data_IF_593869936286
#
_entry.id   IF_593869936286
#
_cell.length_a   1.000
_cell.length_b   1.000
_cell.length_c   1.000
_cell.angle_alpha   90.00
_cell.angle_beta   90.00
_cell.angle_gamma   90.00
#
_symmetry.space_group_name_H-M   'P 1'
#
loop_
_entity.id
_entity.type
_entity.pdbx_description
1 polymer ?
#
# COMPACT_ATOMS: atom_id res chain seq x y z
N UNK A 1 19.89 -12.46 46.65
CA UNK A 1 20.03 -11.43 45.99
C UNK A 1 20.59 -11.30 44.82
N UNK A 2 20.50 -11.69 43.69
CA UNK A 2 20.59 -12.24 42.23
C UNK A 2 20.81 -10.78 41.38
N UNK A 3 21.84 -10.11 41.32
CA UNK A 3 22.46 -9.20 40.30
C UNK A 3 23.30 -9.96 39.51
N UNK A 4 22.22 -10.28 38.23
CA UNK A 4 22.87 -10.72 37.16
C UNK A 4 23.09 -9.68 36.30
N UNK A 5 24.21 -9.95 35.59
CA UNK A 5 24.90 -9.15 34.54
C UNK A 5 24.28 -8.54 33.64
N UNK A 6 23.88 -7.53 33.10
CA UNK A 6 23.07 -6.97 32.16
C UNK A 6 23.84 -7.28 30.96
N UNK A 7 23.43 -8.09 30.19
CA UNK A 7 23.50 -8.32 28.34
C UNK A 7 23.26 -6.86 27.76
N UNK A 8 24.23 -5.99 27.90
CA UNK A 8 24.15 -4.66 26.40
C UNK A 8 25.04 -5.63 25.62
N UNK A 9 24.76 -6.14 24.32
CA UNK A 9 25.60 -5.71 23.19
C UNK A 9 24.70 -5.27 22.10
N UNK A 10 23.71 -5.40 21.94
CA UNK A 10 22.84 -5.01 20.65
C UNK A 10 21.71 -4.09 20.62
N UNK A 11 22.16 -2.64 20.17
CA UNK A 11 20.86 -1.72 20.44
C UNK A 11 19.26 -1.81 19.85
N UNK A 12 19.31 -3.36 18.57
CA UNK A 12 18.28 -3.95 18.10
C UNK A 12 17.68 -4.89 19.10
N UNK A 13 18.47 -5.94 19.84
CA UNK A 13 18.24 -7.21 20.42
C UNK A 13 17.60 -6.32 22.10
N UNK A 14 17.85 -5.10 22.91
CA UNK A 14 17.10 -4.47 23.82
C UNK A 14 15.73 -4.10 23.07
N UNK A 15 15.74 -3.38 22.37
CA UNK A 15 14.38 -2.85 22.03
C UNK A 15 13.76 -3.84 21.30
N UNK A 16 13.62 -5.29 20.48
CA UNK A 16 13.18 -6.66 20.72
C UNK A 16 12.28 -6.75 21.77
N UNK A 17 13.40 -6.93 22.74
CA UNK A 17 12.81 -7.69 23.88
C UNK A 17 11.60 -6.32 24.74
N UNK A 18 11.83 -5.33 24.49
CA UNK A 18 11.29 -4.24 24.99
C UNK A 18 9.83 -4.17 24.33
N UNK A 19 9.71 -4.36 22.67
CA UNK A 19 8.48 -4.28 22.24
C UNK A 19 7.71 -5.40 22.49
N UNK A 20 8.37 -7.16 23.40
CA UNK A 20 7.66 -8.06 23.11
C UNK A 20 7.01 -8.04 24.69
N UNK A 21 7.82 -7.65 25.30
CA UNK A 21 7.03 -7.34 26.70
C UNK A 21 6.29 -5.69 26.97
N UNK A 22 6.25 -5.13 25.95
CA UNK A 22 5.32 -4.42 26.25
C UNK A 22 3.85 -4.58 25.11
N UNK A 23 3.68 -5.98 24.62
CA UNK A 23 2.82 -6.58 23.89
C UNK A 23 2.55 -5.38 22.45
N UNK A 24 3.85 -4.44 22.29
CA UNK A 24 3.20 -3.45 21.10
C UNK A 24 2.47 -3.98 20.05
N UNK A 25 2.59 -5.41 19.41
CA UNK A 25 2.16 -6.10 18.38
C UNK A 25 0.47 -5.88 18.21
N UNK A 26 0.43 -6.41 19.56
CA UNK A 26 -1.42 -6.41 19.47
C UNK A 26 -2.08 -5.19 19.03
N UNK A 27 -1.71 -4.28 19.57
CA UNK A 27 -2.19 -2.73 19.04
C UNK A 27 -1.96 -2.77 17.52
N UNK A 28 -1.31 -3.44 16.45
CA UNK A 28 -1.28 -3.13 15.60
C UNK A 28 -2.39 -4.30 15.24
N UNK A 29 -1.97 -5.41 15.24
CA UNK A 29 -2.89 -6.52 14.80
C UNK A 29 -4.71 -5.97 15.10
N UNK A 30 -4.71 -5.70 16.10
CA UNK A 30 -6.00 -5.22 16.45
C UNK A 30 -6.76 -4.44 15.54
N UNK A 31 -5.74 -3.39 14.94
CA UNK A 31 -6.07 -1.95 13.81
C UNK A 31 -5.67 -2.93 12.47
N UNK A 32 -5.48 -4.21 12.25
CA UNK A 32 -4.63 -4.58 11.34
C UNK A 32 -5.16 -5.95 11.41
N UNK A 33 -6.30 -6.46 11.16
CA UNK A 33 -6.12 -8.17 11.51
C UNK A 33 -5.42 -8.73 10.52
N UNK A 34 -5.43 -8.47 9.24
CA UNK A 34 -4.59 -9.24 8.46
C UNK A 34 -2.95 -8.91 8.61
N UNK A 35 -2.31 -8.38 9.80
CA UNK A 35 -0.85 -8.20 10.09
C UNK A 35 -0.52 -9.08 11.10
N UNK A 36 0.36 -10.06 10.57
CA UNK A 36 1.02 -10.64 11.36
C UNK A 36 1.89 -10.32 13.21
N UNK A 37 1.84 -10.76 14.06
CA UNK A 37 2.64 -9.87 14.63
C UNK A 37 4.07 -9.85 14.82
N UNK A 38 4.70 -10.92 14.27
CA UNK A 38 6.07 -10.49 13.78
C UNK A 38 6.25 -9.48 12.91
N UNK A 39 5.37 -9.31 11.43
CA UNK A 39 5.45 -8.06 10.90
C UNK A 39 5.30 -6.82 11.48
N UNK A 40 4.40 -6.84 12.42
CA UNK A 40 3.65 -5.65 13.41
C UNK A 40 5.32 -5.26 14.39
N UNK A 41 6.35 -5.56 14.84
CA UNK A 41 7.23 -5.79 15.29
C UNK A 41 8.33 -5.45 15.07
N UNK A 42 8.70 -5.88 13.18
CA UNK A 42 9.45 -5.56 12.23
C UNK A 42 9.05 -4.35 12.00
N UNK A 43 7.70 -3.50 11.39
CA UNK A 43 7.39 -2.33 11.29
C UNK A 43 8.16 -1.50 12.08
N UNK A 44 7.64 -1.91 13.76
CA UNK A 44 8.17 -0.78 14.95
C UNK A 44 9.50 -0.87 14.77
N UNK A 45 10.20 -1.60 14.54
CA UNK A 45 11.43 -1.83 15.02
C UNK A 45 12.35 -1.30 13.69
N UNK A 46 11.94 -0.72 12.35
CA UNK A 46 12.06 -0.16 11.03
C UNK A 46 12.19 1.02 11.23
N UNK A 47 10.88 1.54 11.88
CA UNK A 47 10.71 2.93 11.99
C UNK A 47 10.52 3.87 13.33
N UNK A 48 11.18 2.76 14.24
CA UNK A 48 11.20 3.59 15.29
C UNK A 48 12.44 4.67 15.75
N UNK A 49 12.41 6.25 15.77
CA UNK A 49 13.27 7.03 16.00
C UNK A 49 13.85 7.57 16.98
N UNK A 50 15.16 8.19 17.12
CA UNK A 50 15.60 8.67 18.36
C UNK A 50 15.57 10.04 18.27
N UNK A 51 15.46 10.88 17.28
CA UNK A 51 15.34 12.24 16.66
C UNK A 51 14.14 12.71 16.56
N UNK A 52 14.02 13.88 17.76
CA UNK A 52 12.87 14.56 17.79
C UNK A 52 12.51 15.43 16.80
N UNK A 53 13.24 15.80 15.51
CA UNK A 53 12.72 16.72 14.64
C UNK A 53 12.07 15.77 13.72
N UNK A 54 12.25 14.41 13.50
CA UNK A 54 12.27 13.55 13.09
C UNK A 54 10.93 12.74 13.28
N UNK A 55 10.69 12.92 14.32
CA UNK A 55 9.26 12.62 15.29
C UNK A 55 8.22 13.30 15.30
N UNK A 56 8.92 14.74 15.12
CA UNK A 56 7.99 15.86 14.70
C UNK A 56 7.35 16.65 14.00
N UNK A 57 8.26 15.74 12.24
CA UNK A 57 7.96 15.98 11.31
C UNK A 57 6.90 15.21 10.66
N UNK A 58 7.27 13.60 11.35
CA UNK A 58 5.96 12.82 11.17
C UNK A 58 4.91 13.15 11.96
N UNK A 59 4.42 13.56 12.55
CA UNK A 59 3.90 13.83 13.33
C UNK A 59 2.81 14.95 12.66
N UNK A 60 3.63 15.76 11.82
CA UNK A 60 3.16 17.17 11.17
C UNK A 60 2.68 16.68 10.08
N UNK A 61 3.14 15.65 8.91
CA UNK A 61 2.13 15.14 8.07
C UNK A 61 1.39 14.03 8.33
N UNK A 62 1.45 13.47 9.32
CA UNK A 62 0.81 12.51 10.11
C UNK A 62 -1.15 13.16 10.60
N UNK A 63 -0.74 14.74 10.84
CA UNK A 63 -1.87 15.51 11.53
C UNK A 63 -2.51 16.09 9.81
N UNK A 64 -1.56 16.44 9.09
CA UNK A 64 -2.18 17.06 7.79
C UNK A 64 -3.55 15.67 6.99
N UNK A 65 -2.44 14.70 7.16
CA UNK A 65 -3.08 13.55 5.99
C UNK A 65 -4.52 13.09 7.27
N UNK A 66 -4.47 13.06 7.89
CA UNK A 66 -5.40 12.48 8.99
C UNK A 66 -6.57 13.87 8.58
N UNK A 67 -6.58 14.68 8.04
CA UNK A 67 -7.15 16.19 7.62
C UNK A 67 -7.47 16.06 5.98
N UNK A 68 -6.79 15.42 5.53
CA UNK A 68 -7.94 15.06 4.14
C UNK A 68 -7.67 13.88 3.55
N UNK A 69 -7.73 12.87 4.39
CA UNK A 69 -7.80 11.43 3.77
C UNK A 69 -8.04 10.59 5.76
N UNK A 70 -8.69 9.63 4.82
CA UNK A 70 -8.48 8.74 5.98
C UNK A 70 -7.66 7.01 5.64
N UNK A 71 -7.32 6.38 6.61
CA UNK A 71 -6.38 4.88 6.11
C UNK A 71 -6.92 4.32 4.62
N UNK A 72 -8.19 4.13 4.78
CA UNK A 72 -8.55 3.43 3.43
C UNK A 72 -8.59 3.74 2.12
N UNK A 73 -8.78 5.37 2.18
CA UNK A 73 -8.22 6.34 1.16
C UNK A 73 -7.45 6.11 0.18
N UNK A 74 -6.10 6.46 1.73
CA UNK A 74 -4.76 6.63 1.52
C UNK A 74 -4.54 4.89 0.94
N UNK A 75 -4.70 4.05 1.22
CA UNK A 75 -4.85 2.42 0.60
C UNK A 75 -5.46 2.22 -0.73
N UNK A 76 -6.05 3.18 -0.81
CA UNK A 76 -6.77 3.02 -2.55
C UNK A 76 -5.53 4.25 -3.56
N UNK A 77 -5.14 5.11 -2.83
CA UNK A 77 -4.13 5.52 -3.32
C UNK A 77 -2.77 5.22 -3.79
N UNK A 78 -2.28 4.24 -2.78
CA UNK A 78 -1.02 3.57 -2.28
C UNK A 78 -1.36 2.84 -3.76
N UNK A 79 -2.24 1.65 -3.71
CA UNK A 79 -2.66 1.07 -4.64
C UNK A 79 -2.61 1.83 -6.00
N UNK A 80 -2.30 2.73 -6.35
CA UNK A 80 -2.54 2.95 -7.64
C UNK A 80 -0.59 3.34 -8.22
N UNK A 81 0.21 3.56 -7.11
CA UNK A 81 1.56 3.23 -7.25
C UNK A 81 1.65 1.92 -7.15
N UNK A 82 1.95 1.24 -6.62
CA UNK A 82 2.02 -0.23 -6.89
C UNK A 82 0.79 -1.11 -7.70
N UNK A 83 0.02 -0.29 -8.36
CA UNK A 83 -0.08 -0.93 -9.84
C UNK A 83 0.52 -0.13 -11.12
N UNK A 84 1.34 0.83 -10.90
CA UNK A 84 2.64 1.40 -12.01
C UNK A 84 3.69 0.09 -11.53
N UNK A 85 4.21 -0.26 -10.50
CA UNK A 85 5.20 -1.32 -10.17
C UNK A 85 4.78 -2.81 -10.89
N UNK A 86 3.86 -3.17 -10.60
CA UNK A 86 2.91 -4.35 -11.20
C UNK A 86 3.30 -4.57 -12.47
N UNK A 87 2.62 -3.63 -13.39
CA UNK A 87 2.68 -3.24 -14.63
C UNK A 87 4.14 -3.27 -15.62
N UNK A 88 5.28 -2.77 -14.73
CA UNK A 88 6.73 -2.44 -15.08
C UNK A 88 6.95 -3.83 -14.69
N UNK A 89 7.04 -4.39 -14.07
CA UNK A 89 7.00 -5.51 -13.84
C UNK A 89 6.67 -6.60 -14.92
N UNK A 90 5.43 -6.82 -15.72
CA UNK A 90 4.75 -7.09 -16.39
C UNK A 90 5.50 -6.88 -17.89
N UNK A 91 6.03 -5.55 -17.96
CA UNK A 91 6.45 -5.38 -19.68
C UNK A 91 7.80 -5.94 -19.56
N UNK A 92 8.26 -6.23 -18.41
CA UNK A 92 9.97 -7.02 -18.89
C UNK A 92 9.56 -8.32 -19.12
N UNK A 93 8.04 -8.95 -19.36
CA UNK A 93 8.04 -10.07 -19.21
C UNK A 93 7.61 -10.33 -20.60
N UNK A 94 7.58 -9.24 -21.24
CA UNK A 94 6.71 -8.96 -22.46
C UNK A 94 7.55 -9.88 -23.59
N UNK A 95 6.39 -11.17 -24.57
CA UNK A 95 7.41 -12.07 -25.46
C UNK A 95 7.14 -11.54 -26.48
N UNK A 96 6.04 -11.06 -26.89
CA UNK A 96 5.29 -9.95 -28.41
C UNK A 96 5.27 -9.09 -28.45
N UNK A 97 5.30 -8.13 -29.64
CA UNK A 97 4.86 -6.94 -30.21
C UNK A 97 3.71 -6.53 -29.26
N UNK A 98 2.47 -7.86 -29.15
CA UNK A 98 1.22 -7.30 -28.44
C UNK A 98 1.25 -6.91 -27.14
N UNK A 99 2.10 -8.31 -26.22
CA UNK A 99 2.10 -8.16 -24.73
C UNK A 99 2.70 -6.49 -24.73
N UNK A 100 3.67 -6.55 -25.53
CA UNK A 100 4.66 -4.64 -25.15
C UNK A 100 3.82 -3.92 -25.32
N UNK A 101 2.54 -3.84 -26.16
CA UNK A 101 1.92 -2.78 -26.06
C UNK A 101 0.65 -2.74 -25.46
N UNK A 102 0.59 -3.92 -24.82
CA UNK A 102 -0.55 -4.17 -23.53
C UNK A 102 0.16 -3.78 -22.69
N UNK A 103 0.97 -4.25 -22.50
CA UNK A 103 1.34 -3.71 -20.75
C UNK A 103 2.03 -2.36 -20.56
N UNK A 104 2.56 -1.66 -22.03
CA UNK A 104 3.04 -0.23 -21.96
C UNK A 104 1.83 0.58 -21.84
N UNK A 105 0.51 0.32 -22.40
CA UNK A 105 -0.65 0.79 -22.35
C UNK A 105 -1.12 0.89 -20.74
N UNK A 106 -1.26 -0.16 -20.12
CA UNK A 106 -1.28 -0.41 -18.82
C UNK A 106 -0.82 0.58 -18.12
N UNK A 107 0.57 0.55 -18.10
CA UNK A 107 1.77 1.24 -17.77
C UNK A 107 1.40 2.84 -17.73
N UNK A 108 1.03 3.21 -18.97
CA UNK A 108 0.12 4.45 -19.47
C UNK A 108 -0.86 5.05 -18.32
N UNK A 109 -1.60 4.06 -18.64
CA UNK A 109 -2.73 3.83 -17.65
C UNK A 109 -2.90 4.47 -16.21
N UNK A 110 -1.84 3.25 -15.99
CA UNK A 110 -1.54 3.58 -14.45
C UNK A 110 -0.81 4.31 -13.54
N UNK A 111 0.06 5.43 -14.56
CA UNK A 111 0.54 6.96 -14.46
C UNK A 111 -0.39 7.69 -14.31
N UNK A 112 -1.32 7.94 -15.31
CA UNK A 112 -2.04 8.52 -14.95
C UNK A 112 -3.22 8.79 -13.78
N UNK A 113 -3.77 7.39 -14.07
CA UNK A 113 -4.68 6.93 -12.50
C UNK A 113 -3.61 7.85 -11.09
N UNK A 114 -2.90 7.33 -11.14
CA UNK A 114 -1.92 7.71 -9.92
C UNK A 114 -1.59 8.86 -9.92
N UNK A 115 -1.05 9.82 -10.81
CA UNK A 115 -1.14 11.31 -10.84
C UNK A 115 -2.22 11.85 -10.38
N UNK A 116 -3.79 11.42 -10.82
CA UNK A 116 -4.85 12.39 -11.06
C UNK A 116 -5.33 12.32 -9.80
N UNK A 117 -5.39 10.56 -9.15
CA UNK A 117 -5.92 10.45 -8.00
C UNK A 117 -5.50 11.40 -6.70
N UNK A 118 -3.65 11.37 -6.91
CA UNK A 118 -2.63 12.24 -5.75
C UNK A 118 -3.00 13.40 -5.76
N UNK A 119 -3.13 14.00 -6.97
CA UNK A 119 -3.53 15.33 -7.31
C UNK A 119 -4.90 15.79 -6.11
N UNK A 120 -6.01 14.79 -6.64
CA UNK A 120 -7.52 15.17 -5.99
C UNK A 120 -7.80 14.82 -4.88
N UNK A 121 -6.82 14.05 -4.32
CA UNK A 121 -6.23 13.79 -2.44
C UNK A 121 -5.43 15.22 -2.05
N UNK A 122 -4.53 15.44 -2.67
CA UNK A 122 -4.28 16.70 -1.98
C UNK A 122 -4.09 18.33 -2.24
N UNK A 123 -4.84 18.10 -3.14
CA UNK A 123 -5.88 19.91 -3.44
C UNK A 123 -6.59 19.68 -2.41
N UNK A 124 -7.19 19.17 -1.89
CA UNK A 124 -8.18 19.16 -1.00
C UNK A 124 -7.98 20.48 0.42
N UNK A 125 -8.64 20.98 1.00
CA UNK A 125 -8.79 21.66 2.26
C UNK A 125 -8.10 20.85 3.17
N UNK A 126 -7.27 21.10 3.99
CA UNK A 126 -7.13 20.15 5.14
C UNK A 126 -8.34 20.37 6.28
N UNK A 127 -9.01 19.37 6.72
CA UNK A 127 -9.67 20.08 8.07
C UNK A 127 -8.84 20.14 9.11
N UNK A 128 -9.58 21.07 10.36
CA UNK A 128 -8.73 21.33 11.42
C UNK A 128 -8.83 20.57 12.34
N UNK A 129 -8.18 19.82 13.00
CA UNK A 129 -7.84 18.54 13.74
C UNK A 129 -7.17 19.72 15.28
N UNK A 130 -7.62 19.32 16.23
CA UNK A 130 -6.74 19.47 17.49
C UNK A 130 -7.23 21.33 18.10
N UNK A 131 -7.97 21.70 17.21
CA UNK A 131 -8.16 23.02 17.54
C UNK A 131 -6.91 24.35 16.92
N UNK A 132 -6.21 23.65 16.41
CA UNK A 132 -4.53 24.36 16.03
C UNK A 132 -4.65 25.03 14.52
N UNK A 133 -4.61 26.10 14.41
CA UNK A 133 -4.37 26.58 12.65
C UNK A 133 -3.03 26.07 12.15
N UNK A 134 -3.89 24.99 11.42
CA UNK A 134 -3.36 24.26 9.83
C UNK A 134 -1.64 24.77 9.29
N UNK A 135 -0.34 24.92 9.86
CA UNK A 135 0.72 25.23 8.80
C UNK A 135 0.63 23.94 8.09
N UNK A 136 0.32 24.08 6.90
CA UNK A 136 0.87 22.52 6.21
C UNK A 136 2.54 22.59 6.35
N UNK A 137 2.73 21.36 6.77
CA UNK A 137 3.98 20.63 6.78
C UNK A 137 4.85 20.84 5.93
N UNK A 138 5.95 21.05 5.64
CA UNK A 138 7.34 21.44 5.21
C UNK A 138 6.70 19.44 4.12
N UNK A 139 6.80 18.31 4.59
CA UNK A 139 6.49 17.23 3.69
C UNK A 139 5.67 17.41 2.93
N UNK A 140 4.10 17.52 3.21
CA UNK A 140 2.97 18.09 2.63
C UNK A 140 3.30 18.62 1.45
N UNK A 141 3.98 19.49 2.14
CA UNK A 141 3.96 20.72 0.66
C UNK A 141 4.93 20.53 -0.34
N UNK A 142 5.98 19.46 -0.02
CA UNK A 142 6.92 18.70 -0.85
C UNK A 142 5.81 17.86 -1.38
N UNK A 143 4.94 17.21 -0.80
CA UNK A 143 4.35 16.39 -1.89
C UNK A 143 3.25 16.87 -2.44
N UNK A 144 2.68 17.79 -2.69
CA UNK A 144 1.70 18.64 -2.87
C UNK A 144 3.07 19.27 -4.22
N UNK A 145 3.89 19.49 -4.36
CA UNK A 145 4.39 20.57 -5.03
C UNK A 145 5.32 19.52 -6.03
N UNK A 146 5.31 18.22 -5.78
CA UNK A 146 5.89 16.84 -6.66
C UNK A 146 4.63 16.39 -7.27
N UNK A 147 3.70 15.97 -7.24
CA UNK A 147 2.61 15.69 -7.96
C UNK A 147 1.84 17.21 -8.86
N UNK A 148 1.98 18.08 -8.51
CA UNK A 148 1.42 19.40 -9.22
C UNK A 148 2.69 19.58 -10.07
N UNK A 149 3.83 19.16 -10.29
CA UNK A 149 4.50 19.36 -10.84
C UNK A 149 4.71 18.09 -12.39
N UNK A 150 4.36 16.76 -11.58
CA UNK A 150 4.11 15.46 -12.65
C UNK A 150 2.66 16.04 -13.84
N UNK A 151 1.65 16.87 -12.70
CA UNK A 151 0.40 17.00 -13.78
C UNK A 151 0.67 17.92 -14.79
N UNK A 152 1.49 19.06 -14.05
CA UNK A 152 1.96 20.17 -15.61
C UNK A 152 3.33 19.99 -16.00
N UNK A 153 3.56 18.76 -16.03
CA UNK A 153 4.56 18.11 -16.86
C UNK A 153 4.03 17.45 -18.25
N UNK A 154 4.65 17.92 -19.58
CA UNK A 154 4.46 17.53 -20.90
C UNK A 154 4.32 16.21 -20.88
N UNK A 155 5.43 15.06 -19.87
CA UNK A 155 5.24 13.73 -20.53
C UNK A 155 3.43 13.17 -19.82
N UNK A 156 3.12 13.61 -18.77
CA UNK A 156 1.55 13.52 -18.32
C UNK A 156 0.52 14.05 -20.13
N UNK A 157 0.59 15.05 -20.49
CA UNK A 157 -0.39 15.82 -21.37
C UNK A 157 -0.25 14.28 -22.04
N UNK A 158 1.24 14.30 -22.78
CA UNK A 158 1.60 13.27 -23.69
C UNK A 158 1.22 11.66 -23.25
N UNK A 159 0.61 11.47 -21.96
CA UNK A 159 0.16 10.17 -21.76
C UNK A 159 -1.18 10.35 -22.41
N UNK A 160 -1.88 10.79 -21.39
CA UNK A 160 -3.32 11.42 -21.95
C UNK A 160 -3.43 11.25 -22.99
N UNK A 161 -3.02 12.60 -24.10
CA UNK A 161 -3.18 12.30 -25.53
C UNK A 161 -3.00 10.47 -26.11
N UNK A 162 -1.84 10.07 -25.72
CA UNK A 162 -1.95 8.79 -26.03
C UNK A 162 -2.95 7.91 -25.88
N UNK A 163 -3.01 7.75 -24.59
CA UNK A 163 -4.41 7.09 -24.07
C UNK A 163 -5.30 7.19 -24.73
N UNK A 164 -5.78 8.29 -25.03
CA UNK A 164 -7.19 8.89 -25.77
C UNK A 164 -6.97 8.56 -27.41
N UNK A 165 -6.08 8.28 -27.92
CA UNK A 165 -5.52 8.13 -29.10
C UNK A 165 -5.76 6.06 -29.06
N UNK A 166 -5.13 5.93 -28.62
CA UNK A 166 -5.30 4.11 -28.12
C UNK A 166 -6.45 3.80 -28.14
N UNK A 167 -7.20 4.48 -27.34
CA UNK A 167 -8.59 3.99 -27.05
C UNK A 167 -9.62 4.14 -28.18
N UNK A 168 -9.15 5.05 -29.30
CA UNK A 168 -10.07 4.83 -30.48
C UNK A 168 -9.52 3.76 -31.29
N UNK A 169 -7.86 3.97 -31.42
CA UNK A 169 -7.43 3.04 -32.21
C UNK A 169 -7.75 1.49 -32.47
N UNK A 170 -7.61 0.62 -30.85
CA UNK A 170 -7.18 -0.42 -30.73
C UNK A 170 -8.42 -0.84 -29.29
N UNK A 171 -9.71 -0.46 -29.66
CA UNK A 171 -11.04 -0.93 -28.77
C UNK A 171 -10.57 -2.30 -28.12
N UNK A 172 -9.92 -2.65 -26.41
CA UNK A 172 -9.51 -3.52 -26.66
C UNK A 172 -11.00 -4.75 -25.90
N UNK A 173 -11.28 -6.09 -26.57
CA UNK A 173 -12.56 -6.26 -26.26
C UNK A 173 -12.54 -6.80 -24.54
N UNK A 174 -13.82 -6.78 -24.43
CA UNK A 174 -14.08 -7.37 -22.51
C UNK A 174 -14.15 -8.53 -22.67
N UNK A 175 -14.47 -9.61 -23.50
CA UNK A 175 -14.51 -10.89 -23.39
C UNK A 175 -14.08 -11.26 -25.00
N UNK A 176 -13.46 -12.45 -24.68
CA UNK A 176 -12.63 -13.22 -25.45
C UNK A 176 -13.43 -14.93 -25.86
N UNK A 177 -13.96 -15.07 -27.26
CA UNK A 177 -14.75 -16.51 -27.01
C UNK A 177 -13.67 -17.22 -27.88
N UNK A 178 -13.19 -18.31 -26.88
CA UNK A 178 -11.98 -18.70 -27.49
C UNK A 178 -13.11 -20.67 -27.70
N UNK A 179 -12.96 -20.89 -28.90
CA UNK A 179 -13.16 -22.09 -29.66
C UNK A 179 -12.07 -22.96 -29.79
N UNK A 180 -12.45 -24.27 -28.96
CA UNK A 180 -11.73 -25.62 -28.85
C UNK A 180 -12.38 -26.98 -29.96
N UNK A 181 -11.78 -27.66 -30.32
CA UNK A 181 -12.21 -28.30 -31.11
C UNK A 181 -11.23 -29.93 -30.75
N UNK A 182 -12.42 -30.81 -29.89
CA UNK A 182 -11.65 -32.08 -29.33
C UNK A 182 -12.10 -33.14 -29.97
N UNK A 183 -10.59 -34.23 -30.18
CA UNK A 183 -11.23 -35.45 -30.65
C UNK A 183 -12.12 -36.39 -29.35
N UNK A 184 -12.79 -37.68 -30.05
CA UNK A 184 -13.54 -38.24 -29.32
C UNK A 184 -13.25 -38.84 -27.83
N UNK A 185 -11.80 -38.69 -27.73
CA UNK A 185 -10.99 -38.89 -25.90
C UNK A 185 -10.70 -37.52 -25.75
N UNK A 186 -11.48 -36.20 -26.01
CA UNK A 186 -11.39 -35.11 -25.08
C UNK A 186 -9.91 -34.54 -25.44
N UNK A 187 -9.21 -34.81 -26.48
CA UNK A 187 -7.94 -34.22 -26.21
C UNK A 187 -8.07 -33.33 -27.56
N UNK A 188 -7.49 -31.82 -27.62
CA UNK A 188 -7.78 -30.58 -28.16
C UNK A 188 -6.99 -31.42 -29.46
N UNK A 189 -7.75 -30.92 -30.98
CA UNK A 189 -7.57 -30.75 -31.86
C UNK A 189 -6.75 -29.62 -32.40
N UNK A 190 -7.83 -28.16 -32.18
CA UNK A 190 -7.24 -26.86 -33.00
C UNK A 190 -8.13 -26.32 -31.63
N UNK A 191 -7.72 -24.86 -31.90
CA UNK A 191 -8.36 -23.74 -30.96
C UNK A 191 -8.49 -22.48 -31.69
N UNK A 192 -9.40 -21.68 -31.50
CA UNK A 192 -8.88 -20.71 -32.42
C UNK A 192 -10.13 -19.40 -31.31
N UNK A 193 -10.15 -18.32 -31.94
CA UNK A 193 -10.67 -16.60 -31.31
C UNK A 193 -12.22 -16.93 -32.34
N UNK A 194 -12.98 -16.89 -31.56
CA UNK A 194 -14.76 -16.95 -32.03
C UNK A 194 -14.87 -15.66 -32.09
N UNK A 195 -15.26 -15.30 -31.54
CA UNK A 195 -15.94 -13.62 -30.78
C UNK A 195 -14.94 -13.23 -30.09
N UNK A 196 -15.06 -11.59 -30.45
CA UNK A 196 -14.56 -10.33 -29.77
C UNK A 196 -15.55 -9.37 -29.50
N UNK A 197 -15.85 -8.61 -28.26
CA UNK A 197 -17.00 -7.98 -27.87
C UNK A 197 -16.30 -6.26 -28.49
N UNK A 198 -17.16 -5.47 -29.03
CA UNK A 198 -16.50 -4.10 -28.93
C UNK A 198 -16.72 -3.26 -27.55
N UNK A 199 -15.64 -2.45 -27.72
CA UNK A 199 -15.34 -1.15 -26.94
C UNK A 199 -15.93 -1.18 -25.60
N UNK A 200 -14.45 -1.34 -24.58
CA UNK A 200 -14.30 -1.36 -23.32
C UNK A 200 -13.66 0.44 -23.06
N UNK A 201 -14.77 1.06 -22.91
CA UNK A 201 -14.00 2.62 -22.05
C UNK A 201 -14.19 1.92 -20.78
N UNK A 202 -12.46 2.85 -20.47
CA UNK A 202 -11.80 3.09 -19.12
C UNK A 202 -13.05 3.23 -18.30
N UNK A 203 -13.54 4.45 -19.03
CA UNK A 203 -15.11 5.63 -17.91
C UNK A 203 -15.50 5.48 -17.72
N UNK A 204 -16.28 4.72 -18.74
CA UNK A 204 -17.94 3.93 -18.44
C UNK A 204 -17.78 2.66 -19.27
N UNK A 205 -18.22 1.50 -18.04
CA UNK A 205 -17.94 0.24 -18.24
C UNK A 205 -19.44 -0.60 -18.59
N UNK A 206 -20.50 0.37 -18.57
CA UNK A 206 -21.68 -0.32 -18.96
C UNK A 206 -22.27 -0.66 -20.71
N UNK A 207 -21.22 0.09 -21.48
CA UNK A 207 -22.11 0.11 -23.14
C UNK A 207 -21.10 -0.96 -24.03
N UNK A 208 -22.09 -2.33 -23.94
CA UNK A 208 -21.32 -3.37 -24.97
C UNK A 208 -22.22 -3.01 -26.20
N UNK A 209 -21.55 -3.19 -27.19
CA UNK A 209 -22.15 -3.49 -28.51
C UNK A 209 -21.41 -4.84 -28.99
N UNK A 210 -21.95 -5.64 -29.22
CA UNK A 210 -21.52 -7.10 -29.57
C UNK A 210 -21.33 -7.06 -31.17
N UNK A 211 -20.25 -6.91 -31.76
CA UNK A 211 -19.87 -7.62 -33.14
C UNK A 211 -19.34 -8.79 -33.74
N UNK A 212 -19.87 -9.40 -34.50
CA UNK A 212 -19.95 -10.91 -34.75
C UNK A 212 -18.99 -10.85 -35.58
N UNK A 213 -17.64 -11.85 -34.88
CA UNK A 213 -16.82 -12.20 -35.73
C UNK A 213 -16.71 -13.04 -37.17
N UNK A 214 -16.74 -13.52 -38.23
CA UNK A 214 -16.82 -14.21 -38.82
C UNK A 214 -16.64 -15.82 -38.15
N UNK A 215 -17.00 -16.75 -38.66
CA UNK A 215 -17.65 -18.16 -37.49
C UNK A 215 -15.98 -18.95 -37.94
N UNK A 216 -15.82 -19.98 -37.03
CA UNK A 216 -14.79 -20.78 -37.29
C UNK A 216 -14.38 -21.10 -38.52
N UNK A 217 -13.07 -21.28 -38.61
CA UNK A 217 -12.17 -21.94 -39.82
C UNK A 217 -12.18 -23.54 -39.92
N UNK A 218 -13.31 -23.63 -41.09
CA UNK A 218 -13.60 -24.79 -41.24
C UNK A 218 -14.79 -25.15 -42.54
N UNK A 219 -14.63 -24.63 -43.15
CA UNK A 219 -15.92 -25.01 -44.32
C UNK A 219 -17.12 -26.02 -44.98
N UNK A 220 -17.75 -25.87 -45.82
CA UNK A 220 -18.88 -26.73 -46.08
C UNK A 220 -18.07 -27.40 -47.77
N UNK A 221 -17.69 -26.87 -48.26
CA UNK A 221 -16.92 -27.35 -49.41
C UNK A 221 -15.97 -28.00 -49.77
N UNK A 222 -16.00 -29.29 -49.67
CA UNK A 222 -14.95 -30.82 -49.97
C UNK A 222 -13.99 -30.38 -50.78
N UNK A 223 -14.36 -29.42 -51.59
CA UNK A 223 -13.48 -29.22 -53.26
C UNK A 223 -12.21 -28.33 -52.85
N UNK A 224 -11.83 -27.57 -51.71
CA UNK A 224 -11.04 -26.63 -51.29
C UNK A 224 -10.42 -26.76 -50.23
N UNK A 225 -8.62 -27.18 -50.37
CA UNK A 225 -7.88 -27.01 -49.35
C UNK A 225 -8.23 -26.18 -48.48
N UNK A 226 -7.91 -26.92 -47.12
CA UNK A 226 -8.08 -26.22 -46.16
C UNK A 226 -7.34 -24.93 -45.82
N UNK A 227 -6.98 -24.24 -45.92
CA UNK A 227 -6.85 -22.40 -45.21
C UNK A 227 -5.97 -22.71 -43.84
N UNK A 228 -5.46 -23.88 -43.75
CA UNK A 228 -4.82 -23.94 -42.62
C UNK A 228 -4.02 -22.77 -42.06
N UNK A 229 -4.27 -21.75 -41.36
CA UNK A 229 -3.37 -20.22 -41.21
C UNK A 229 -2.09 -20.96 -40.85
N UNK A 230 -1.68 -22.19 -40.55
CA UNK A 230 -0.80 -22.26 -39.29
C UNK A 230 -0.36 -23.93 -39.60
N UNK A 231 0.67 -24.27 -38.74
CA UNK A 231 1.60 -25.79 -38.64
C UNK A 231 1.06 -26.52 -37.88
N UNK A 232 0.97 -28.19 -38.43
CA UNK A 232 0.89 -28.50 -37.16
C UNK A 232 1.97 -28.72 -35.98
N UNK A 233 0.92 -28.74 -34.79
CA UNK A 233 1.86 -28.55 -33.61
C UNK A 233 1.34 -30.16 -33.20
N UNK A 234 3.49 -30.21 -32.37
CA UNK A 234 3.24 -31.61 -32.00
C UNK A 234 3.02 -31.50 -30.29
N UNK A 235 2.09 -31.96 -29.97
CA UNK A 235 1.37 -31.52 -28.54
C UNK A 235 2.64 -32.21 -27.57
N UNK A 236 3.50 -31.29 -26.34
CA UNK A 236 3.88 -31.87 -25.76
C UNK A 236 3.51 -31.24 -24.10
N UNK A 237 3.74 -32.67 -22.85
CA UNK A 237 2.93 -31.93 -22.24
C UNK A 237 3.73 -31.45 -21.12
N UNK A 238 4.77 -31.19 -20.85
CA UNK A 238 5.88 -30.28 -20.06
C UNK A 238 5.20 -28.91 -20.60
N UNK A 239 4.55 -28.40 -21.67
CA UNK A 239 4.63 -26.50 -21.52
C UNK A 239 3.13 -26.33 -21.69
N UNK A 240 2.18 -26.92 -20.96
CA UNK A 240 1.08 -26.95 -20.68
C UNK A 240 0.08 -25.20 -21.23
N UNK A 241 1.04 -24.78 -20.31
CA UNK A 241 1.22 -22.66 -20.08
C UNK A 241 1.28 -21.73 -21.13
N UNK A 242 2.63 -22.20 -21.36
CA UNK A 242 3.16 -21.38 -22.59
C UNK A 242 2.74 -21.39 -23.83
N UNK A 243 2.21 -22.82 -24.55
CA UNK A 243 1.74 -22.51 -25.78
C UNK A 243 0.59 -22.10 -25.75
N UNK A 244 -0.36 -22.07 -25.29
CA UNK A 244 -1.59 -21.30 -25.19
C UNK A 244 -1.30 -19.75 -25.24
N UNK A 245 -0.83 -19.07 -24.07
CA UNK A 245 -0.41 -18.17 -24.38
C UNK A 245 -0.04 -17.69 -25.59
N UNK A 246 1.13 -18.16 -26.38
CA UNK A 246 1.80 -17.56 -27.50
C UNK A 246 0.99 -18.04 -28.52
N UNK A 247 0.00 -18.97 -28.06
CA UNK A 247 -0.80 -19.28 -29.49
C UNK A 247 -1.90 -17.76 -29.48
N UNK A 248 -2.77 -17.36 -28.35
CA UNK A 248 -3.22 -16.27 -28.11
C UNK A 248 -2.57 -15.08 -29.08
N UNK A 249 -1.10 -14.91 -28.18
CA UNK A 249 -0.43 -13.42 -28.60
C UNK A 249 0.00 -13.69 -30.29
N UNK A 250 0.19 -14.76 -30.96
CA UNK A 250 0.41 -14.47 -32.55
C UNK A 250 -1.11 -14.24 -32.95
N UNK A 251 -2.18 -15.31 -32.73
CA UNK A 251 -3.63 -15.12 -33.25
C UNK A 251 -3.82 -13.26 -33.11
N UNK A 252 -3.73 -13.02 -32.39
CA UNK A 252 -3.97 -11.28 -31.93
C UNK A 252 -3.02 -10.60 -32.52
N UNK A 253 -2.10 -11.06 -32.69
CA UNK A 253 -0.71 -10.40 -33.51
C UNK A 253 -0.80 -10.31 -34.98
N UNK A 254 -1.33 -11.32 -35.62
CA UNK A 254 -2.14 -11.41 -36.74
C UNK A 254 -3.33 -10.44 -37.02
N UNK A 255 -3.84 -10.47 -36.53
CA UNK A 255 -5.70 -10.07 -36.09
C UNK A 255 -5.53 -8.47 -36.34
N UNK A 256 -4.94 -8.10 -35.70
CA UNK A 256 -4.71 -6.33 -35.19
C UNK A 256 -3.55 -6.05 -36.10
N UNK A 257 -2.42 -6.86 -36.64
CA UNK A 257 -1.31 -6.17 -36.79
C UNK A 257 -1.00 -4.73 -37.14
N UNK A 258 -2.08 -3.88 -38.30
CA UNK A 258 -1.84 -2.47 -38.56
C UNK A 258 -2.37 -1.81 -37.28
N UNK A 259 -3.61 -2.05 -36.48
CA UNK A 259 -3.74 -1.37 -35.26
C UNK A 259 -2.56 -1.33 -34.21
N UNK A 260 -2.07 -2.58 -33.69
CA UNK A 260 -0.66 -2.99 -32.90
C UNK A 260 0.43 -2.17 -33.62
N UNK A 261 0.88 -1.89 -34.70
CA UNK A 261 1.94 -1.45 -35.11
C UNK A 261 1.56 0.35 -34.95
N UNK A 262 0.41 0.71 -35.20
CA UNK A 262 -0.20 1.81 -34.95
C UNK A 262 0.03 2.38 -33.37
N UNK A 263 -0.13 1.34 -32.76
CA UNK A 263 -0.03 1.82 -31.37
C UNK A 263 0.75 1.54 -30.71
N UNK A 264 2.18 1.17 -31.45
CA UNK A 264 3.49 0.61 -30.54
C UNK A 264 3.85 2.04 -31.18
N UNK A 265 3.74 2.95 -32.03
CA UNK A 265 4.61 3.42 -32.37
C UNK A 265 4.05 5.01 -31.56
N UNK A 266 2.88 5.15 -31.16
CA UNK A 266 2.22 6.35 -30.15
C UNK A 266 2.48 5.79 -28.84
N UNK A 267 2.65 4.69 -28.66
CA UNK A 267 3.66 4.41 -27.32
C UNK A 267 4.90 5.04 -27.39
N UNK A 268 5.49 4.46 -28.70
CA UNK A 268 7.28 4.90 -28.52
C UNK A 268 7.18 6.41 -28.28
N UNK A 269 6.17 7.34 -28.62
CA UNK A 269 6.70 9.38 -28.13
C UNK A 269 6.19 9.43 -26.24
N UNK A 270 5.86 8.34 -25.64
CA UNK A 270 5.73 8.27 -23.94
C UNK A 270 7.10 7.86 -23.55
N UNK A 271 7.88 8.63 -22.57
CA UNK A 271 8.83 8.52 -21.80
C UNK A 271 7.94 7.49 -20.46
N UNK A 272 8.79 6.39 -19.89
CA UNK A 272 8.28 5.21 -19.15
C UNK A 272 9.30 5.46 -17.61
N UNK A 273 10.12 6.69 -17.84
CA UNK A 273 11.33 6.56 -17.00
C UNK A 273 10.26 6.95 -15.41
N UNK A 274 9.14 7.75 -15.44
CA UNK A 274 8.32 7.84 -14.27
C UNK A 274 8.52 6.67 -12.92
N UNK A 275 8.98 6.14 -13.38
CA UNK A 275 8.23 4.57 -12.50
C UNK A 275 8.75 4.56 -11.36
N UNK A 276 10.32 4.79 -11.03
CA UNK A 276 11.17 4.68 -9.83
C UNK A 276 11.15 5.57 -8.90
N UNK A 277 10.60 6.73 -9.20
CA UNK A 277 10.39 7.92 -8.36
C UNK A 277 9.24 7.36 -6.98
N UNK A 278 8.21 7.90 -8.48
CA UNK A 278 6.82 7.04 -7.72
C UNK A 278 6.72 5.74 -6.93
N UNK A 279 7.32 4.83 -7.16
CA UNK A 279 7.29 3.35 -6.41
C UNK A 279 8.00 3.94 -4.86
N UNK A 280 8.67 4.72 -5.08
CA UNK A 280 9.90 4.87 -3.66
C UNK A 280 8.69 5.92 -2.54
N UNK A 281 8.01 6.36 -3.03
CA UNK A 281 6.57 6.86 -2.37
C UNK A 281 5.75 5.69 -1.66
N UNK A 282 5.79 4.28 -2.09
CA UNK A 282 4.67 3.28 -1.73
C UNK A 282 5.19 3.15 -0.34
N UNK A 283 6.20 2.80 0.18
CA UNK A 283 6.61 2.52 1.16
C UNK A 283 6.55 3.66 2.65
N UNK A 284 6.97 5.29 1.89
CA UNK A 284 7.11 6.13 3.34
C UNK A 284 5.09 6.55 3.60
N UNK A 285 4.56 6.25 2.15
CA UNK A 285 3.26 6.36 2.24
C UNK A 285 2.38 5.22 3.32
N UNK A 286 2.91 4.28 3.16
CA UNK A 286 2.24 3.00 3.95
C UNK A 286 2.83 3.44 5.43
N UNK A 287 3.54 3.28 5.71
CA UNK A 287 4.27 4.09 7.19
C UNK A 287 2.98 5.19 8.05
N UNK A 288 2.02 6.00 7.22
CA UNK A 288 1.56 6.85 7.36
C UNK A 288 0.26 6.53 7.58
N UNK A 289 -0.29 5.37 6.59
CA UNK A 289 -1.38 4.74 6.66
C UNK A 289 -1.32 3.57 7.81
N UNK A 290 -0.47 3.25 8.17
CA UNK A 290 -0.67 2.41 9.29
C UNK A 290 -0.81 3.44 10.69
N UNK A 291 -0.44 4.61 10.68
CA UNK A 291 -0.29 5.45 11.89
C UNK A 291 -1.70 6.25 12.11
N UNK A 292 -2.46 6.02 10.81
CA UNK A 292 -3.74 6.16 10.55
C UNK A 292 -4.82 5.09 10.64
N UNK A 293 -4.42 4.54 10.83
CA UNK A 293 -5.30 2.88 10.84
C UNK A 293 -5.23 2.60 12.41
N UNK A 294 -4.04 3.43 13.14
CA UNK A 294 -3.94 2.61 14.53
C UNK A 294 -4.65 4.05 15.28
N UNK A 295 -4.64 4.72 14.51
CA UNK A 295 -5.61 6.33 15.31
C UNK A 295 -6.96 6.02 15.00
N UNK A 296 -7.32 5.57 13.87
CA UNK A 296 -8.50 5.43 13.77
C UNK A 296 -9.63 3.98 14.49
N UNK A 297 -8.45 3.09 14.94
CA UNK A 297 -8.62 1.87 15.92
C UNK A 297 -9.07 3.05 17.49
N UNK A 298 -8.20 2.96 18.11
CA UNK A 298 -8.50 4.13 19.43
C UNK A 298 -10.18 5.23 18.86
N UNK A 299 -10.07 5.60 18.16
CA UNK A 299 -11.18 6.78 17.76
C UNK A 299 -12.58 6.03 17.65
N UNK A 300 -12.66 4.99 16.67
CA UNK A 300 -13.46 3.74 16.63
C UNK A 300 -13.98 3.64 18.15
N UNK A 301 -12.79 2.94 19.20
CA UNK A 301 -13.70 3.08 19.83
C UNK A 301 -13.99 3.96 21.49
N UNK A 302 -14.00 5.14 20.79
CA UNK A 302 -14.58 6.24 21.44
C UNK A 302 -13.23 7.78 21.74
N UNK A 303 -12.02 7.25 21.66
CA UNK A 303 -11.28 7.76 22.44
C UNK A 303 -10.81 8.79 22.04
N UNK A 304 -10.66 9.78 23.31
CA UNK A 304 -9.56 11.26 22.06
C UNK A 304 -8.14 10.79 22.21
N UNK A 305 -7.64 11.40 21.24
CA UNK A 305 -6.00 11.18 21.23
C UNK A 305 -5.34 12.38 21.53
N UNK A 306 -4.07 12.58 21.20
CA UNK A 306 -3.49 13.70 21.57
C UNK A 306 -1.97 13.74 20.65
N UNK A 307 -1.55 14.49 20.10
CA UNK A 307 -0.43 15.05 19.49
C UNK A 307 0.46 14.63 20.76
N UNK A 308 1.73 13.71 20.56
CA UNK A 308 2.70 14.28 21.73
C UNK A 308 3.79 14.99 21.26
N UNK A 309 4.74 16.02 22.16
CA UNK A 309 5.44 16.73 21.32
C UNK A 309 6.75 16.37 22.34
N UNK A 310 7.69 15.75 21.06
CA UNK A 310 9.08 15.87 21.11
C UNK A 310 9.93 16.87 21.95
N UNK A 311 10.41 17.04 22.66
CA UNK A 311 11.73 18.03 22.96
C UNK A 311 13.14 17.44 23.21
N UNK A 312 14.09 18.24 23.00
CA UNK A 312 15.23 17.94 23.16
C UNK A 312 15.51 18.03 25.19
N UNK A 313 16.14 17.65 26.20
CA UNK A 313 16.28 18.07 27.55
C UNK A 313 15.30 18.25 27.86
N UNK A 314 14.09 17.61 28.18
CA UNK A 314 12.88 17.53 28.40
C UNK A 314 12.74 16.43 29.66
N UNK A 315 11.79 17.09 30.43
CA UNK A 315 10.96 16.09 31.28
C UNK A 315 10.27 15.29 30.50
N UNK A 316 9.87 13.82 31.00
CA UNK A 316 8.87 12.98 30.33
C UNK A 316 6.77 13.68 31.11
N UNK A 317 6.41 13.54 30.35
CA UNK A 317 5.35 14.44 30.90
C UNK A 317 4.22 14.02 30.31
N UNK A 318 3.43 12.75 31.04
CA UNK A 318 1.57 12.28 30.21
C UNK A 318 0.53 12.71 31.07
N UNK A 319 -0.37 12.93 30.86
CA UNK A 319 -1.84 13.48 31.27
C UNK A 319 -2.67 12.11 30.89
N UNK A 320 -3.68 11.99 31.50
CA UNK A 320 -4.81 10.75 31.08
C UNK A 320 -4.22 9.86 30.10
N UNK A 321 -3.38 9.65 30.30
CA UNK A 321 -2.53 8.57 29.36
C UNK A 321 -3.30 6.88 29.54
N UNK A 322 -4.08 6.65 28.93
CA UNK A 322 -4.98 5.17 28.96
C UNK A 322 -3.85 4.12 28.13
N UNK A 323 -3.99 3.16 28.83
CA UNK A 323 -3.17 1.58 28.18
C UNK A 323 -3.57 1.54 26.84
N UNK A 324 -3.14 1.59 25.89
CA UNK A 324 -3.49 1.64 24.51
C UNK A 324 -3.88 0.15 23.83
N UNK A 325 -3.06 -1.20 23.85
CA UNK A 325 -3.59 -2.37 23.99
C UNK A 325 -4.93 -2.78 24.36
N UNK A 326 -4.83 -2.16 26.07
CA UNK A 326 -6.01 -2.87 26.71
C UNK A 326 -7.17 -2.33 26.24
N UNK A 327 -7.38 -0.88 25.78
CA UNK A 327 -8.33 0.35 25.18
C UNK A 327 -9.20 -0.54 23.96
N UNK A 328 -8.09 -1.09 23.00
CA UNK A 328 -8.99 -1.36 22.03
C UNK A 328 -9.67 -2.45 22.17
N UNK A 329 -10.07 -3.65 23.17
CA UNK A 329 -10.62 -4.71 23.41
C UNK A 329 -11.19 -4.60 24.84
N UNK A 330 -11.47 -3.13 25.73
CA UNK A 330 -12.14 -3.15 27.43
C UNK A 330 -12.52 -1.62 26.90
N UNK A 331 -13.69 -1.51 27.53
CA UNK A 331 -14.60 0.21 28.21
C UNK A 331 -14.44 0.72 29.52
N UNK A 332 -13.90 1.61 29.95
CA UNK A 332 -14.71 2.08 31.04
C UNK A 332 -13.15 2.21 31.75
N UNK A 333 -12.31 2.22 31.14
CA UNK A 333 -10.59 2.36 31.89
C UNK A 333 -10.21 3.90 32.00
N UNK A 334 -9.76 3.46 33.12
CA UNK A 334 -8.99 5.41 33.59
C UNK A 334 -7.73 5.47 33.40
N UNK A 335 -7.68 6.60 32.44
CA UNK A 335 -6.22 7.12 32.29
C UNK A 335 -6.11 7.98 33.42
N UNK A 336 -4.22 7.55 33.55
CA UNK A 336 -2.89 8.25 34.68
C UNK A 336 -2.16 9.25 34.04
N UNK A 337 -2.09 9.52 35.20
CA UNK A 337 -0.83 10.39 34.62
C UNK A 337 0.64 10.18 35.22
N UNK A 338 1.32 10.74 34.60
CA UNK A 338 3.15 10.52 35.10
C UNK A 338 4.08 11.92 34.47
N UNK A 339 4.74 12.51 35.23
CA UNK A 339 5.62 13.71 35.80
C UNK A 339 7.00 12.84 36.16
N UNK A 340 8.09 12.81 35.15
CA UNK A 340 9.29 12.21 35.36
C UNK A 340 10.04 12.59 34.89
N UNK A 341 10.80 13.25 35.68
CA UNK A 341 12.17 14.98 35.46
C UNK A 341 13.22 13.57 35.11
N UNK A 342 14.18 14.49 33.91
CA UNK A 342 15.46 13.76 33.57
C UNK A 342 15.95 12.91 34.24
N UNK A 343 16.66 11.85 34.73
CA UNK A 343 17.60 10.98 35.29
C UNK A 343 17.02 10.68 36.64
N UNK A 344 15.79 10.60 36.78
CA UNK A 344 14.98 10.32 38.00
C UNK A 344 14.39 9.24 37.81
N UNK A 345 14.03 8.30 38.69
CA UNK A 345 13.17 7.08 39.02
C UNK A 345 12.04 6.94 39.67
N UNK A 346 10.98 6.13 39.76
CA UNK A 346 10.11 5.97 40.45
C UNK A 346 9.71 4.89 40.49
N UNK A 347 9.57 4.80 42.06
CA UNK A 347 9.21 3.32 43.15
C UNK A 347 7.68 3.11 43.15
N UNK A 348 6.76 2.34 42.14
CA UNK A 348 5.40 2.07 42.24
C UNK A 348 5.17 1.00 43.55
N UNK A 349 4.63 1.70 44.04
CA UNK A 349 4.26 0.36 45.41
C UNK A 349 2.96 0.15 45.23
N UNK A 350 2.05 -1.31 45.85
CA UNK A 350 0.63 -1.45 46.01
C UNK A 350 0.74 -2.82 46.17
N UNK A 351 -0.77 -3.46 46.15
CA UNK A 351 -1.14 -4.89 46.17
C UNK A 351 -1.21 -5.18 44.98
N UNK A 352 -0.79 -6.87 44.83
CA UNK A 352 -1.09 -7.58 43.82
C UNK A 352 -2.25 -7.01 43.17
N UNK A 353 -2.23 -6.96 41.96
CA UNK A 353 -3.47 -6.56 40.77
C UNK A 353 -4.03 -5.54 41.08
N UNK A 354 -3.22 -4.04 41.58
CA UNK A 354 -3.65 -3.36 41.82
C UNK A 354 -3.44 -2.43 40.31
N UNK A 355 -2.79 -3.13 39.11
CA UNK A 355 -3.06 -2.50 37.69
C UNK A 355 -1.11 -1.68 37.89
N UNK A 356 -0.34 -2.03 38.55
CA UNK A 356 1.08 -1.39 38.20
C UNK A 356 1.88 -1.60 37.16
N UNK A 357 1.42 -3.13 37.13
CA UNK A 357 2.16 -3.76 35.56
C UNK A 357 1.43 -2.97 34.09
N UNK A 358 -0.13 -2.88 34.47
CA UNK A 358 -0.67 -2.29 33.24
C UNK A 358 -0.67 -0.52 33.14
N UNK A 359 -0.18 0.25 34.00
CA UNK A 359 0.55 1.30 34.77
C UNK A 359 1.92 1.43 33.85
N UNK A 360 2.66 0.45 33.99
CA UNK A 360 4.07 0.77 33.23
C UNK A 360 4.03 0.04 31.55
N UNK A 361 3.10 -0.50 31.43
CA UNK A 361 2.61 -0.95 30.24
C UNK A 361 2.27 0.55 29.45
N UNK A 362 1.00 0.87 29.77
CA UNK A 362 0.86 2.47 29.49
C UNK A 362 1.36 3.37 29.30
N UNK A 363 2.74 3.31 29.94
CA UNK A 363 3.71 4.45 29.70
C UNK A 363 4.72 4.10 28.68
N UNK A 364 5.06 2.86 28.61
CA UNK A 364 6.31 1.94 27.53
C UNK A 364 5.24 1.89 26.59
N UNK A 365 4.31 1.80 26.21
CA UNK A 365 3.38 1.46 24.75
C UNK A 365 2.86 3.25 24.39
N UNK A 366 2.73 3.94 25.40
CA UNK A 366 2.31 5.28 24.81
C UNK A 366 3.78 5.81 24.25
N UNK A 367 4.80 5.57 24.76
CA UNK A 367 6.37 6.15 24.69
C UNK A 367 6.89 5.66 23.17
N UNK A 368 6.54 4.36 22.69
CA UNK A 368 6.85 3.96 21.55
C UNK A 368 5.99 4.32 20.80
N UNK A 369 4.54 4.61 20.51
CA UNK A 369 3.89 5.02 19.73
C UNK A 369 4.57 6.43 19.43
N UNK A 370 4.34 7.49 20.22
CA UNK A 370 5.03 8.31 20.40
C UNK A 370 6.65 8.61 19.58
N UNK A 371 6.95 8.04 19.89
CA UNK A 371 8.51 7.47 19.07
C UNK A 371 8.27 7.54 17.21
N UNK A 372 7.25 6.54 17.20
CA UNK A 372 7.30 6.61 15.79
C UNK A 372 6.97 7.41 15.20
N UNK A 373 6.11 8.31 16.02
CA UNK A 373 5.39 9.67 15.57
C UNK A 373 4.14 9.19 15.46
N UNK A 374 3.14 9.03 15.90
CA UNK A 374 2.01 8.45 15.89
C UNK A 374 1.22 9.54 17.12
N UNK A 375 -0.39 9.10 16.84
CA UNK A 375 -0.54 9.71 18.10
C UNK A 375 -1.12 9.08 18.64
N UNK A 376 -1.27 9.17 20.60
CA UNK A 376 -1.43 8.62 21.08
C UNK A 376 -2.94 8.95 22.37
N UNK A 377 -3.47 7.97 22.91
CA UNK A 377 -4.58 7.47 23.75
C UNK A 377 -4.45 8.44 24.95
N UNK A 378 -4.08 9.98 25.06
CA UNK A 378 -3.72 10.27 26.58
C UNK A 378 -4.07 12.09 26.22
N UNK A 379 -4.71 13.08 26.99
CA UNK A 379 -5.03 14.08 26.55
C UNK A 379 -3.65 15.37 26.49
N UNK A 380 -2.58 15.12 26.91
CA UNK A 380 -1.55 15.36 26.59
C UNK A 380 0.04 14.44 26.63
N UNK A 381 1.44 14.90 25.64
CA UNK A 381 2.51 14.14 26.37
C UNK A 381 3.52 14.96 25.77
N UNK A 382 4.91 15.27 26.80
CA UNK A 382 5.94 15.92 26.17
C UNK A 382 6.87 14.81 26.76
N UNK A 383 8.31 14.47 26.16
CA UNK A 383 8.92 13.72 26.24
C UNK A 383 10.22 13.96 25.23
N UNK A 384 11.49 13.58 25.60
CA UNK A 384 12.97 13.37 25.17
C UNK A 384 12.63 11.57 24.68
N UNK A 385 12.94 11.92 22.92
CA UNK A 385 13.01 10.51 22.45
C UNK A 385 14.26 9.74 23.13
N UNK A 386 14.32 8.84 23.29
CA UNK A 386 15.36 7.55 24.10
C UNK A 386 15.48 6.69 22.74
N UNK A 387 17.13 6.24 23.18
CA UNK A 387 17.72 5.72 22.22
C UNK A 387 17.37 3.98 23.19
N UNK A 388 17.08 3.71 23.69
CA UNK A 388 16.79 2.30 24.27
C UNK A 388 15.53 2.19 25.37
N UNK A 389 15.04 1.29 25.01
CA UNK A 389 13.49 1.43 26.64
C UNK A 389 13.96 -0.55 27.10
N UNK A 390 14.50 -0.34 28.51
CA UNK A 390 14.11 -1.81 28.75
C UNK A 390 13.56 -2.30 29.76
N UNK A 391 12.86 -3.41 29.98
CA UNK A 391 12.06 -3.72 30.35
C UNK A 391 12.43 -4.96 30.89
N UNK A 392 11.76 -5.26 32.01
CA UNK A 392 11.91 -6.46 33.24
C UNK A 392 10.42 -6.77 33.89
N UNK A 393 9.90 -7.57 33.33
CA UNK A 393 9.07 -8.12 33.69
C UNK A 393 8.76 -9.93 34.10
N UNK A 394 8.36 -10.41 35.22
CA UNK A 394 8.67 -11.23 36.01
C UNK A 394 7.89 -12.06 34.73
N UNK A 395 8.29 -13.67 34.83
CA UNK A 395 7.81 -14.42 33.87
C UNK A 395 6.04 -14.96 35.12
N UNK A 396 5.12 -14.75 34.57
CA UNK A 396 3.96 -15.64 35.21
C UNK A 396 2.66 -14.71 35.81
N UNK A 397 2.87 -12.89 35.19
CA UNK A 397 2.21 -11.67 35.91
C UNK A 397 0.61 -11.61 35.21
N UNK A 398 0.69 -12.45 33.68
CA UNK A 398 -0.13 -12.51 32.43
C UNK A 398 -1.11 -13.27 32.83
N UNK A 399 -2.10 -13.46 33.38
CA UNK A 399 -3.27 -14.20 33.76
C UNK A 399 -4.27 -13.35 34.09
#
# INVERSE_FOLDING_TARGET
MDIEIIRGKDSAADLAVALNDLDLANIFTAADPELSPSDALAFIQRWYSEDASEINERLSLLSNLKGLTDSSELKKAIGTLTAIGRERDMLKLAGSRFTNVLFRWRLTAAYVTCVTTFCELLDRPIKDLFGCPQTTSSRLQTLQQYFSRLRQDKVFSDCQEVLTQLSQLLPLPHYLTLGLNVREDGHPTDMGIISVSGSYDPLHPEAVEEKPLNPLLGGTDPNQPSLSLAPEFVYNRQLYGSHFDEYIDLSLEHQYRSKIQKADKLLEKVDISFSDQLLALVEPLDFYRTGLLVSEAFEQKGYKLCRPQPRDHTSLTITNALYPDFILHHTGIQGNDLTLAKGSAVIITGPNHSGKTSYLKTIGQCYVLAQLGFFIPADSMVFEPVKRIFTLFSAGEDS
#
